data_IF_203509966921
#
_entry.id   IF_203509966921
#
_cell.length_a   1.000
_cell.length_b   1.000
_cell.length_c   1.000
_cell.angle_alpha   90.00
_cell.angle_beta   90.00
_cell.angle_gamma   90.00
#
_symmetry.space_group_name_H-M   'P 1'
#
loop_
_entity.id
_entity.type
_entity.pdbx_description
1 polymer ?
#
# COMPACT_ATOMS: atom_id res chain seq x y z
N UNK A 1 -68.15 -26.39 -63.41
CA UNK A 1 -67.74 -27.15 -62.22
C UNK A 1 -66.45 -26.44 -62.01
N UNK A 2 -66.52 -25.33 -60.92
CA UNK A 2 -65.37 -24.54 -60.14
C UNK A 2 -65.01 -24.80 -59.23
N UNK A 3 -64.06 -25.15 -58.22
CA UNK A 3 -63.49 -25.76 -56.82
C UNK A 3 -62.87 -24.36 -56.65
N UNK A 4 -63.56 -23.74 -55.35
CA UNK A 4 -63.44 -22.64 -54.71
C UNK A 4 -62.14 -23.16 -54.05
N UNK A 5 -60.98 -22.85 -53.86
CA UNK A 5 -59.90 -23.56 -52.78
C UNK A 5 -59.92 -22.13 -52.11
N UNK A 6 -60.73 -21.89 -50.73
CA UNK A 6 -60.42 -21.16 -49.43
C UNK A 6 -59.09 -21.36 -48.92
N UNK A 7 -58.32 -20.59 -49.39
CA UNK A 7 -57.10 -20.33 -48.36
C UNK A 7 -57.41 -19.67 -47.20
N UNK A 8 -57.17 -19.97 -46.24
CA UNK A 8 -57.46 -19.60 -45.39
C UNK A 8 -56.02 -19.28 -44.34
N UNK A 9 -55.42 -18.24 -44.60
CA UNK A 9 -54.18 -17.99 -43.81
C UNK A 9 -54.69 -17.60 -42.15
N UNK A 10 -54.45 -18.61 -41.13
CA UNK A 10 -54.30 -18.34 -40.12
C UNK A 10 -53.09 -17.39 -39.35
N UNK A 11 -53.48 -16.43 -38.86
CA UNK A 11 -52.81 -15.25 -38.52
C UNK A 11 -52.58 -15.43 -36.97
N UNK A 12 -51.82 -16.44 -36.32
CA UNK A 12 -51.62 -16.38 -35.00
C UNK A 12 -51.25 -14.75 -34.31
N UNK A 13 -52.47 -14.45 -33.27
CA UNK A 13 -52.07 -13.26 -32.52
C UNK A 13 -51.49 -13.29 -31.35
N UNK A 14 -50.69 -12.58 -30.95
CA UNK A 14 -49.88 -12.42 -29.68
C UNK A 14 -51.31 -12.77 -28.53
N UNK A 15 -52.47 -12.50 -28.36
CA UNK A 15 -53.45 -12.21 -27.61
C UNK A 15 -53.77 -13.82 -27.54
N UNK A 16 -53.94 -14.73 -28.65
CA UNK A 16 -54.36 -15.84 -29.05
C UNK A 16 -53.39 -16.83 -28.20
N UNK A 17 -51.88 -16.66 -28.53
CA UNK A 17 -50.97 -17.26 -28.02
C UNK A 17 -51.09 -17.33 -26.31
N UNK A 18 -51.18 -15.97 -25.78
CA UNK A 18 -51.03 -15.89 -24.21
C UNK A 18 -52.21 -16.38 -23.80
N UNK A 19 -53.29 -16.62 -24.51
CA UNK A 19 -54.54 -17.03 -23.45
C UNK A 19 -54.55 -18.81 -24.08
N UNK A 20 -53.66 -19.21 -24.99
CA UNK A 20 -53.59 -20.57 -24.74
C UNK A 20 -52.44 -20.99 -23.91
N UNK A 21 -51.61 -20.37 -23.53
CA UNK A 21 -50.78 -20.58 -22.70
C UNK A 21 -51.56 -20.22 -21.33
N UNK A 22 -52.02 -19.35 -21.02
CA UNK A 22 -52.70 -18.95 -19.96
C UNK A 22 -53.72 -19.94 -19.33
N UNK A 23 -54.38 -20.81 -20.28
CA UNK A 23 -55.34 -22.08 -19.87
C UNK A 23 -54.29 -23.15 -19.30
N UNK A 24 -53.15 -23.32 -19.85
CA UNK A 24 -52.48 -24.35 -19.95
C UNK A 24 -51.87 -24.44 -18.24
N UNK A 25 -51.99 -23.24 -17.93
CA UNK A 25 -51.03 -23.20 -16.42
C UNK A 25 -52.67 -23.26 -15.75
N UNK A 26 -53.45 -22.63 -15.90
CA UNK A 26 -54.82 -22.97 -15.22
C UNK A 26 -55.34 -24.45 -14.83
N UNK A 27 -55.00 -25.26 -16.21
CA UNK A 27 -55.63 -26.82 -15.84
C UNK A 27 -54.64 -27.00 -15.15
N UNK A 28 -53.36 -26.65 -14.95
CA UNK A 28 -52.37 -27.71 -13.95
C UNK A 28 -51.07 -27.14 -13.16
N UNK A 29 -51.99 -26.48 -11.86
CA UNK A 29 -51.29 -25.37 -11.66
C UNK A 29 -49.76 -25.84 -10.71
N UNK A 30 -50.12 -26.96 -9.95
CA UNK A 30 -49.07 -27.86 -9.51
C UNK A 30 -47.67 -27.82 -10.05
N UNK A 31 -48.07 -28.60 -11.64
CA UNK A 31 -47.08 -28.47 -12.65
C UNK A 31 -46.03 -27.46 -12.91
N UNK A 32 -47.10 -26.09 -13.32
CA UNK A 32 -46.54 -25.11 -12.96
C UNK A 32 -45.56 -24.44 -12.04
N UNK A 33 -46.28 -24.19 -10.98
CA UNK A 33 -45.49 -23.87 -9.76
C UNK A 33 -44.19 -24.95 -9.53
N UNK A 34 -44.56 -26.19 -9.60
CA UNK A 34 -43.16 -27.10 -9.58
C UNK A 34 -42.21 -26.76 -10.46
N UNK A 35 -42.57 -26.55 -11.92
CA UNK A 35 -41.54 -26.07 -12.87
C UNK A 35 -40.96 -24.31 -12.79
N UNK A 36 -41.51 -23.43 -12.28
CA UNK A 36 -41.20 -22.36 -11.95
C UNK A 36 -40.45 -22.09 -10.89
N UNK A 37 -40.21 -22.75 -9.49
CA UNK A 37 -40.04 -23.17 -8.33
C UNK A 37 -38.53 -24.26 -8.67
N UNK A 38 -38.36 -24.89 -9.81
CA UNK A 38 -37.24 -25.53 -10.10
C UNK A 38 -36.42 -24.18 -10.92
N UNK A 39 -36.53 -23.57 -11.87
CA UNK A 39 -36.07 -22.47 -12.55
C UNK A 39 -35.48 -21.63 -11.89
N UNK A 40 -36.31 -20.97 -10.35
CA UNK A 40 -36.11 -20.31 -10.08
C UNK A 40 -34.89 -20.68 -8.71
N UNK A 41 -34.77 -21.67 -8.01
CA UNK A 41 -33.90 -22.60 -7.54
C UNK A 41 -32.65 -22.61 -8.47
N UNK A 42 -32.47 -22.60 -9.80
CA UNK A 42 -31.87 -22.87 -10.54
C UNK A 42 -31.03 -21.54 -10.66
N UNK A 43 -31.86 -20.28 -11.14
CA UNK A 43 -30.71 -19.07 -11.13
C UNK A 43 -30.47 -18.69 -9.57
N UNK A 44 -31.39 -19.11 -8.87
CA UNK A 44 -30.80 -18.64 -7.29
C UNK A 44 -29.37 -19.20 -6.70
N UNK A 45 -29.36 -20.48 -7.50
CA UNK A 45 -27.55 -21.17 -7.03
C UNK A 45 -27.01 -20.96 -8.11
N UNK A 46 -27.20 -20.11 -9.54
CA UNK A 46 -26.06 -19.91 -10.08
C UNK A 46 -25.51 -18.14 -9.81
N UNK A 47 -26.63 -17.85 -9.40
CA UNK A 47 -26.38 -15.93 -9.05
C UNK A 47 -25.40 -16.35 -7.44
N UNK A 48 -25.70 -17.26 -6.30
CA UNK A 48 -25.06 -17.57 -5.12
C UNK A 48 -23.66 -17.91 -5.61
N UNK A 49 -23.60 -19.08 -6.90
CA UNK A 49 -22.05 -19.28 -6.59
C UNK A 49 -21.59 -18.03 -7.31
N UNK A 50 -21.75 -17.00 -8.35
CA UNK A 50 -21.14 -16.00 -9.10
C UNK A 50 -21.16 -15.29 -7.96
N UNK A 51 -21.92 -14.74 -7.03
CA UNK A 51 -21.95 -13.55 -5.88
C UNK A 51 -20.59 -14.17 -5.09
N UNK A 52 -20.60 -15.60 -4.60
CA UNK A 52 -19.71 -16.26 -3.52
C UNK A 52 -17.99 -15.66 -4.04
N UNK A 53 -17.86 -16.46 -5.78
CA UNK A 53 -17.04 -16.02 -6.04
C UNK A 53 -15.71 -15.11 -6.43
N UNK A 54 -16.79 -14.09 -6.60
CA UNK A 54 -16.52 -12.07 -6.82
C UNK A 54 -16.38 -11.99 -5.52
N UNK A 55 -17.04 -12.19 -4.01
CA UNK A 55 -16.80 -11.59 -3.18
C UNK A 55 -15.02 -12.50 -2.62
N UNK A 56 -14.75 -13.68 -2.66
CA UNK A 56 -13.80 -14.44 -2.65
C UNK A 56 -12.78 -13.46 -3.12
N UNK A 57 -12.24 -13.62 -4.47
CA UNK A 57 -11.86 -12.94 -5.19
C UNK A 57 -11.32 -11.34 -4.65
N UNK A 58 -12.16 -10.26 -4.29
CA UNK A 58 -12.11 -9.37 -4.00
C UNK A 58 -11.28 -9.38 -2.47
N UNK A 59 -11.47 -10.46 -1.83
CA UNK A 59 -11.10 -10.29 -0.19
C UNK A 59 -9.39 -10.88 -0.71
N UNK A 60 -9.19 -11.69 -1.61
CA UNK A 60 -7.97 -11.82 -1.64
C UNK A 60 -6.77 -10.80 -2.36
N UNK A 61 -7.77 -10.28 -3.36
CA UNK A 61 -6.87 -9.10 -3.82
C UNK A 61 -6.45 -8.02 -2.71
N UNK A 62 -7.59 -7.64 -1.31
CA UNK A 62 -7.42 -6.74 -0.65
C UNK A 62 -5.84 -7.60 0.56
N UNK A 63 -6.08 -9.27 0.26
CA UNK A 63 -4.86 -9.62 1.50
C UNK A 63 -3.66 -9.35 0.38
N UNK A 64 -3.50 -9.43 -0.96
CA UNK A 64 -2.57 -9.47 -1.69
C UNK A 64 -1.67 -8.13 -1.48
N UNK A 65 -2.82 -7.01 -1.59
CA UNK A 65 -2.58 -5.30 -1.52
C UNK A 65 -1.73 -4.98 -0.28
N UNK A 66 -2.48 -6.05 0.61
CA UNK A 66 -2.02 -5.78 2.00
C UNK A 66 -0.54 -6.47 2.55
N UNK A 67 -0.01 -7.64 1.23
CA UNK A 67 1.06 -8.09 1.10
C UNK A 67 2.04 -7.16 0.26
N UNK A 68 1.79 -5.73 -0.02
CA UNK A 68 2.51 -4.82 -0.57
C UNK A 68 2.93 -4.88 -1.76
N UNK A 69 2.30 -6.37 -2.61
CA UNK A 69 3.20 -6.69 -3.48
C UNK A 69 3.09 -6.06 -4.92
N UNK A 70 2.17 -4.20 -4.95
CA UNK A 70 2.92 -3.42 -5.39
C UNK A 70 3.42 -1.82 -5.10
N UNK A 71 4.60 -2.81 -3.96
CA UNK A 71 5.57 -2.29 -3.55
C UNK A 71 6.63 -2.25 -3.99
N UNK A 72 7.26 -1.20 -4.60
CA UNK A 72 8.71 -1.35 -5.13
C UNK A 72 10.04 -0.87 -4.31
N UNK A 73 10.82 -1.28 -4.01
CA UNK A 73 12.21 -0.62 -3.19
C UNK A 73 13.25 -0.33 -4.12
N UNK A 74 13.54 0.82 -4.21
CA UNK A 74 15.00 1.54 -5.13
C UNK A 74 16.15 1.23 -3.86
N UNK A 75 17.39 0.86 -3.94
CA UNK A 75 18.60 1.57 -3.15
C UNK A 75 19.34 1.76 -3.65
N UNK A 76 20.40 2.55 -3.51
CA UNK A 76 21.67 3.22 -3.70
C UNK A 76 22.63 2.03 -3.20
N UNK A 77 23.44 1.56 -4.74
CA UNK A 77 24.56 0.43 -4.60
C UNK A 77 25.46 1.13 -3.49
N UNK A 78 25.97 0.06 -2.90
CA UNK A 78 27.27 0.09 -2.27
C UNK A 78 28.77 0.29 -3.09
N UNK A 79 29.36 1.55 -2.82
CA UNK A 79 30.88 1.26 -3.79
C UNK A 79 31.69 0.42 -3.35
N UNK A 80 32.68 0.08 -4.51
CA UNK A 80 33.77 -1.23 -4.16
C UNK A 80 34.13 -0.75 -2.24
N UNK A 81 34.02 -0.04 -2.11
CA UNK A 81 35.14 0.14 -0.20
C UNK A 81 33.86 -0.39 0.41
N UNK A 82 32.53 -0.29 -0.14
CA UNK A 82 31.30 -0.93 0.86
C UNK A 82 30.40 0.53 1.63
N UNK A 83 30.93 1.87 1.12
CA UNK A 83 30.21 2.70 1.53
C UNK A 83 28.90 2.93 0.37
N UNK A 84 27.63 2.75 1.34
CA UNK A 84 26.68 3.33 0.91
C UNK A 84 26.51 4.46 -0.38
N UNK A 85 26.32 4.37 -1.69
CA UNK A 85 26.22 5.35 -2.18
C UNK A 85 24.87 5.94 -2.27
N UNK A 86 24.75 7.17 -2.28
CA UNK A 86 23.36 7.99 -2.47
C UNK A 86 22.46 7.83 -3.99
N UNK A 87 21.23 8.09 -3.52
CA UNK A 87 20.71 8.19 -4.77
C UNK A 87 20.69 10.22 -5.40
N UNK A 88 20.57 10.26 -6.75
CA UNK A 88 20.14 12.02 -6.61
C UNK A 88 19.03 12.46 -6.03
N UNK A 89 19.02 13.71 -5.69
CA UNK A 89 18.23 14.55 -4.57
C UNK A 89 17.05 14.88 -5.32
N UNK A 90 16.55 14.75 -6.44
CA UNK A 90 15.42 14.49 -7.48
C UNK A 90 15.31 13.19 -7.56
N UNK A 91 15.28 12.19 -6.76
CA UNK A 91 15.24 10.67 -7.12
C UNK A 91 13.54 10.81 -7.10
N UNK A 92 13.00 11.10 -6.37
CA UNK A 92 11.79 10.93 -6.30
C UNK A 92 10.86 11.77 -6.78
N UNK A 93 11.05 13.07 -7.37
CA UNK A 93 10.53 13.30 -8.47
C UNK A 93 10.83 12.71 -9.62
N UNK A 94 11.88 12.52 -9.68
CA UNK A 94 11.80 11.44 -11.26
C UNK A 94 10.87 10.25 -11.33
N UNK A 95 10.92 9.63 -9.74
CA UNK A 95 10.36 8.15 -9.95
C UNK A 95 8.69 8.66 -9.73
N UNK A 96 8.26 9.70 -9.27
CA UNK A 96 7.02 10.03 -9.78
C UNK A 96 6.27 10.50 -10.91
N UNK A 97 7.72 10.63 -11.78
CA UNK A 97 7.07 10.98 -13.36
C UNK A 97 6.79 9.66 -14.65
N UNK A 98 7.01 8.09 -13.54
CA UNK A 98 7.45 7.20 -14.36
C UNK A 98 5.87 6.65 -14.34
N UNK A 99 5.03 6.61 -15.73
CA UNK A 99 3.80 5.90 -15.79
C UNK A 99 3.40 5.12 -14.36
N UNK A 100 2.21 4.60 -14.19
CA UNK A 100 1.77 3.71 -13.36
C UNK A 100 2.38 4.13 -11.73
N UNK A 101 3.43 5.05 -11.75
CA UNK A 101 3.10 5.31 -10.09
C UNK A 101 2.60 6.01 -9.49
N UNK A 102 1.49 5.75 -8.09
CA UNK A 102 0.61 6.11 -7.64
C UNK A 102 1.40 7.05 -6.60
N UNK A 103 2.46 6.48 -5.78
CA UNK A 103 3.01 7.16 -4.55
C UNK A 103 4.79 7.14 -4.54
N UNK A 104 5.48 8.22 -4.19
CA UNK A 104 6.74 7.70 -3.86
C UNK A 104 7.09 8.68 -2.70
N UNK A 105 8.13 8.13 -2.10
CA UNK A 105 9.22 8.98 -0.69
C UNK A 105 10.52 8.37 -0.64
N UNK A 106 10.63 8.62 -0.09
CA UNK A 106 12.39 8.54 0.21
C UNK A 106 12.56 8.78 2.04
N UNK A 107 13.83 7.79 2.02
CA UNK A 107 14.55 7.73 3.22
C UNK A 107 16.25 8.37 3.22
N UNK A 108 16.62 8.57 3.93
CA UNK A 108 18.05 8.64 3.70
C UNK A 108 18.77 8.48 5.28
N UNK A 109 19.71 7.03 5.25
CA UNK A 109 20.49 6.71 5.97
C UNK A 109 21.47 7.72 6.64
N UNK A 110 21.71 8.77 7.80
CA UNK A 110 22.38 9.29 8.30
C UNK A 110 23.77 8.76 9.02
N UNK A 111 24.78 8.35 8.13
CA UNK A 111 25.91 8.07 8.43
C UNK A 111 26.85 8.64 9.43
N UNK A 112 27.28 7.49 10.47
CA UNK A 112 27.72 8.47 11.36
C UNK A 112 27.25 9.30 12.47
N UNK A 113 26.01 9.21 12.25
CA UNK A 113 24.87 9.65 13.79
C UNK A 113 24.59 8.48 14.12
N UNK A 114 24.83 8.38 15.64
CA UNK A 114 24.53 7.49 16.55
C UNK A 114 23.30 7.94 17.83
N UNK A 115 22.21 6.81 17.91
CA UNK A 115 21.16 7.24 18.99
C UNK A 115 21.54 6.86 20.27
N UNK A 116 21.42 7.30 20.65
CA UNK A 116 22.14 7.16 22.43
C UNK A 116 20.97 7.43 23.59
N UNK A 117 20.28 6.48 24.49
CA UNK A 117 19.02 6.90 25.34
C UNK A 117 19.72 7.94 26.48
N UNK A 118 21.31 8.41 26.25
CA UNK A 118 21.57 9.18 27.27
C UNK A 118 22.97 9.80 27.20
N UNK A 119 23.68 10.55 27.36
CA UNK A 119 24.95 11.35 27.38
C UNK A 119 25.52 10.15 27.94
N UNK A 120 25.41 9.54 28.88
CA UNK A 120 26.43 8.87 29.34
C UNK A 120 26.67 7.59 28.97
N UNK A 121 25.70 7.02 28.12
CA UNK A 121 26.64 5.91 27.41
C UNK A 121 27.09 6.20 26.52
N UNK A 122 28.08 4.80 26.16
CA UNK A 122 29.02 4.90 25.36
C UNK A 122 28.83 4.79 24.12
N UNK A 123 29.80 5.54 23.31
CA UNK A 123 29.48 5.87 21.70
C UNK A 123 29.71 4.17 20.73
N UNK A 124 29.87 3.54 21.64
CA UNK A 124 30.20 2.36 20.82
C UNK A 124 28.56 1.29 21.68
N UNK A 125 28.12 1.73 22.34
CA UNK A 125 26.89 0.89 23.16
C UNK A 125 25.68 1.41 22.18
N UNK A 126 25.73 1.55 20.93
CA UNK A 126 24.45 2.26 20.06
C UNK A 126 23.26 1.36 19.94
N UNK A 127 23.36 -0.01 20.78
CA UNK A 127 22.28 -1.08 20.52
C UNK A 127 21.90 -1.47 19.04
N UNK A 128 22.77 -0.80 17.67
CA UNK A 128 22.36 -0.87 16.60
C UNK A 128 21.55 -0.04 16.03
N UNK A 129 20.78 0.88 16.23
CA UNK A 129 19.81 1.73 16.29
C UNK A 129 20.02 2.90 15.23
N UNK A 130 19.74 3.15 13.74
CA UNK A 130 20.23 4.27 13.30
C UNK A 130 19.09 5.03 13.04
N UNK A 131 20.01 6.07 12.45
CA UNK A 131 19.28 7.53 11.62
C UNK A 131 18.87 7.63 10.91
N UNK A 132 17.70 7.93 10.56
CA UNK A 132 17.51 7.99 8.81
C UNK A 132 16.55 9.00 9.30
N UNK A 133 17.09 10.35 7.89
CA UNK A 133 15.85 11.52 7.56
C UNK A 133 14.84 10.77 6.88
N UNK A 134 13.79 11.31 6.84
CA UNK A 134 11.96 10.40 6.46
C UNK A 134 11.44 11.91 6.09
N UNK A 135 10.86 11.59 4.95
CA UNK A 135 9.75 12.36 4.15
C UNK A 135 8.15 11.78 5.17
N UNK A 136 7.71 13.04 5.34
CA UNK A 136 6.15 12.95 6.07
C UNK A 136 5.38 11.82 5.50
N UNK A 137 5.60 11.52 3.95
CA UNK A 137 4.36 10.66 2.87
C UNK A 137 5.14 9.22 3.42
N UNK A 138 6.09 8.91 4.26
CA UNK A 138 6.75 7.69 4.40
C UNK A 138 5.57 6.51 4.93
N UNK A 139 5.23 7.16 5.57
CA UNK A 139 3.90 6.07 6.53
C UNK A 139 2.81 5.29 5.12
N UNK A 140 2.70 6.28 4.63
CA UNK A 140 1.01 6.20 3.60
C UNK A 140 2.01 5.50 2.53
N UNK A 141 3.10 5.27 2.29
CA UNK A 141 3.92 4.76 1.44
C UNK A 141 4.15 3.08 1.68
N UNK A 142 4.90 2.90 2.91
CA UNK A 142 4.98 1.56 3.31
C UNK A 142 3.79 1.10 4.23
N UNK A 143 2.79 1.54 4.06
CA UNK A 143 1.43 0.88 5.41
C UNK A 143 1.47 1.04 6.40
N UNK A 144 2.84 1.84 6.83
CA UNK A 144 3.11 1.84 8.47
C UNK A 144 2.19 2.31 9.20
N UNK A 145 1.87 2.07 10.40
CA UNK A 145 1.20 2.42 11.54
C UNK A 145 1.75 3.34 12.61
N UNK A 146 1.30 4.45 13.60
CA UNK A 146 2.06 4.53 14.86
C UNK A 146 1.29 4.04 15.89
N UNK A 147 1.85 3.35 16.45
CA UNK A 147 1.41 2.61 17.95
C UNK A 147 0.98 3.71 19.05
N UNK A 148 1.90 4.72 19.27
CA UNK A 148 2.14 5.71 20.18
C UNK A 148 2.21 6.98 19.78
N UNK A 149 1.80 8.11 20.06
CA UNK A 149 1.80 9.49 19.72
C UNK A 149 1.57 9.91 18.49
N UNK A 150 2.41 10.59 17.42
CA UNK A 150 2.17 11.06 16.45
C UNK A 150 2.93 10.88 15.29
N UNK A 151 2.98 10.79 14.10
CA UNK A 151 3.55 10.35 12.83
C UNK A 151 4.31 12.35 12.77
N UNK A 152 5.53 12.04 11.86
CA UNK A 152 5.77 13.64 11.45
C UNK A 152 5.41 14.51 10.96
N UNK A 153 5.32 15.59 10.82
CA UNK A 153 4.53 16.98 10.18
C UNK A 153 5.43 17.80 9.69
N UNK A 154 4.66 19.12 9.28
CA UNK A 154 5.76 20.14 8.57
C UNK A 154 5.95 20.63 10.03
N UNK A 155 5.15 20.83 11.15
CA UNK A 155 5.67 21.88 12.02
C UNK A 155 6.88 20.76 12.55
N UNK A 156 6.97 19.11 13.12
CA UNK A 156 8.20 18.78 13.54
C UNK A 156 9.18 18.37 12.83
N UNK A 157 9.05 18.31 11.59
CA UNK A 157 9.88 18.27 10.78
C UNK A 157 11.21 19.14 10.79
N UNK A 158 10.96 20.40 11.23
CA UNK A 158 11.96 21.17 11.56
C UNK A 158 12.44 21.52 12.70
N UNK A 159 12.17 20.74 13.57
CA UNK A 159 12.97 20.66 15.14
C UNK A 159 13.03 19.82 15.58
N UNK A 160 14.17 19.46 16.54
CA UNK A 160 14.52 18.28 17.07
C UNK A 160 13.36 17.14 17.71
N UNK A 161 13.02 16.55 16.48
CA UNK A 161 11.25 15.56 16.92
C UNK A 161 11.91 14.55 16.24
N UNK A 162 12.24 13.21 16.84
CA UNK A 162 12.15 11.67 16.41
C UNK A 162 10.91 10.73 16.74
N UNK A 163 10.48 9.63 15.70
CA UNK A 163 9.47 8.49 15.62
C UNK A 163 10.29 7.83 15.69
N UNK A 164 10.45 6.81 16.73
CA UNK A 164 11.36 5.44 16.91
C UNK A 164 10.46 4.42 16.12
N UNK A 165 11.05 3.50 15.16
CA UNK A 165 10.99 2.07 15.03
C UNK A 165 10.31 1.47 15.72
N UNK A 166 9.67 0.49 15.80
CA UNK A 166 9.24 -0.55 17.04
C UNK A 166 10.49 -0.91 17.90
N UNK A 167 11.55 -1.95 17.27
CA UNK A 167 12.89 -2.56 17.81
C UNK A 167 13.48 -1.24 18.31
N UNK A 168 13.46 -0.21 18.00
CA UNK A 168 14.57 1.17 18.33
C UNK A 168 13.88 1.54 20.03
N UNK A 169 12.59 1.96 19.86
CA UNK A 169 12.18 2.16 21.15
C UNK A 169 12.34 1.24 22.17
N UNK A 170 12.36 -0.42 21.66
CA UNK A 170 12.62 -1.31 22.84
C UNK A 170 14.10 -1.11 22.93
N UNK A 171 15.01 -1.28 22.00
CA UNK A 171 16.32 -0.89 22.41
C UNK A 171 17.11 0.06 23.29
N UNK A 172 16.66 1.59 23.38
CA UNK A 172 16.10 2.82 23.72
C UNK A 172 15.53 2.70 25.17
N UNK A 173 14.80 1.48 25.84
CA UNK A 173 13.77 1.71 26.63
C UNK A 173 13.23 2.59 26.59
N UNK A 174 12.52 3.11 25.21
CA UNK A 174 11.47 4.06 25.26
C UNK A 174 10.19 3.80 25.07
N UNK A 175 9.36 3.95 25.88
CA UNK A 175 7.82 2.97 26.11
C UNK A 175 6.85 4.07 25.98
N UNK A 176 6.83 5.64 26.04
CA UNK A 176 5.79 6.38 25.62
C UNK A 176 6.22 7.73 25.03
N UNK A 177 5.89 8.36 24.10
CA UNK A 177 6.22 10.11 23.71
C UNK A 177 6.57 10.93 24.88
N UNK A 178 7.16 11.83 24.55
CA UNK A 178 7.53 12.79 25.75
C UNK A 178 9.05 12.66 26.15
N UNK A 179 9.70 11.17 26.37
CA UNK A 179 11.01 10.94 26.33
C UNK A 179 11.84 11.57 25.43
N UNK A 180 13.09 12.11 25.74
CA UNK A 180 14.03 12.85 25.12
C UNK A 180 15.11 11.29 25.08
N UNK A 181 15.71 11.62 23.81
CA UNK A 181 17.05 10.67 23.30
C UNK A 181 18.08 11.22 22.20
N UNK A 182 19.42 11.01 22.64
CA UNK A 182 20.00 11.97 21.54
C UNK A 182 20.43 11.27 20.44
N UNK A 183 20.60 12.05 19.86
CA UNK A 183 21.09 11.66 18.18
C UNK A 183 21.81 12.51 17.51
N UNK A 184 23.12 11.89 17.57
CA UNK A 184 24.33 12.98 17.57
C UNK A 184 25.18 13.51 19.30
N UNK A 185 24.96 14.93 18.46
CA UNK A 185 25.59 15.61 20.24
C UNK A 185 23.74 16.57 20.13
N UNK A 186 22.88 16.20 19.45
CA UNK A 186 21.45 17.33 19.75
C UNK A 186 20.46 15.91 20.77
N UNK A 187 19.88 16.89 21.83
CA UNK A 187 18.90 16.06 22.12
C UNK A 187 17.64 16.00 21.39
N UNK A 188 16.94 15.26 20.94
CA UNK A 188 15.51 15.05 20.16
C UNK A 188 14.53 14.57 21.15
N UNK A 189 13.15 15.32 21.08
CA UNK A 189 11.97 14.64 21.47
C UNK A 189 11.22 13.34 20.85
N UNK A 190 11.15 11.99 21.41
CA UNK A 190 10.44 11.26 20.88
C UNK A 190 8.45 11.43 20.93
N UNK A 191 8.71 12.08 19.91
CA UNK A 191 6.86 12.17 19.44
C UNK A 191 5.89 10.85 19.07
N UNK A 192 6.52 9.74 18.30
CA UNK A 192 5.96 8.64 18.28
C UNK A 192 6.57 7.30 18.11
N UNK A 193 6.23 6.82 18.40
CA UNK A 193 6.83 4.86 18.17
C UNK A 193 5.55 4.61 17.27
N UNK A 194 6.45 3.90 16.18
CA UNK A 194 5.95 3.00 14.90
C UNK A 194 5.37 1.84 16.01
N UNK A 195 4.18 1.13 14.96
CA UNK A 195 4.00 -0.31 15.04
C UNK A 195 5.53 -1.24 14.25
N UNK A 196 5.71 -2.78 13.69
CA UNK A 196 6.29 -3.00 13.60
C UNK A 196 5.71 -3.02 11.79
N UNK A 197 6.86 -2.58 10.96
CA UNK A 197 6.48 -2.05 9.46
C UNK A 197 6.67 -3.55 8.33
N UNK A 198 6.48 -4.27 8.10
CA UNK A 198 6.30 -5.48 7.85
C UNK A 198 7.04 -5.26 6.49
N UNK A 199 6.47 -4.22 5.44
CA UNK A 199 7.02 -3.54 4.39
C UNK A 199 8.32 -2.71 3.99
N UNK A 200 8.97 -2.29 5.36
CA UNK A 200 9.94 -1.67 5.23
C UNK A 200 10.48 -2.08 6.37
N UNK A 201 11.29 -3.72 6.65
CA UNK A 201 11.85 -3.62 8.48
C UNK A 201 13.19 -2.84 8.83
N UNK A 202 13.46 -2.70 7.49
CA UNK A 202 14.90 -1.81 8.44
C UNK A 202 14.40 -0.50 9.32
N UNK A 203 13.08 0.19 9.09
CA UNK A 203 12.29 1.05 9.88
C UNK A 203 12.59 1.07 11.34
N UNK A 204 12.18 -0.57 11.42
CA UNK A 204 12.40 -1.11 13.04
C UNK A 204 13.13 -0.77 13.97
N UNK A 205 13.80 -0.20 13.72
CA UNK A 205 15.23 -0.15 14.20
C UNK A 205 16.05 0.98 13.84
N UNK A 206 15.10 1.87 13.18
CA UNK A 206 15.57 3.34 12.65
C UNK A 206 14.80 4.54 14.13
N UNK A 207 15.74 5.62 14.46
CA UNK A 207 15.30 6.96 15.18
C UNK A 207 15.05 8.20 13.54
N UNK A 208 13.84 8.29 13.47
CA UNK A 208 12.83 8.69 11.93
C UNK A 208 13.06 10.31 12.50
N UNK A 209 13.49 11.31 11.62
CA UNK A 209 13.56 12.67 12.20
C UNK A 209 13.40 13.42 10.51
N UNK A 210 12.57 14.37 10.27
CA UNK A 210 12.03 14.99 9.27
C UNK A 210 13.34 15.27 8.19
N UNK A 211 13.33 16.08 7.48
CA UNK A 211 14.34 16.06 6.40
C UNK A 211 14.45 17.29 6.80
N UNK A 212 14.21 18.12 7.22
CA UNK A 212 14.46 19.45 7.44
C UNK A 212 15.32 19.60 8.42
N UNK A 213 15.19 19.61 10.07
CA UNK A 213 15.94 19.01 10.54
C UNK A 213 17.37 18.33 10.79
N UNK A 214 17.14 16.72 9.64
CA UNK A 214 18.49 16.43 9.26
C UNK A 214 19.80 17.67 8.51
N UNK A 215 18.86 18.02 7.40
CA UNK A 215 19.86 18.87 6.67
C UNK A 215 20.29 20.38 7.94
N UNK A 216 19.58 20.70 8.98
CA UNK A 216 20.34 21.90 9.92
C UNK A 216 21.38 21.18 10.42
N UNK A 217 20.94 19.93 11.06
CA UNK A 217 21.83 19.48 11.81
C UNK A 217 23.03 18.34 11.82
N UNK A 218 22.69 17.47 10.45
CA UNK A 218 24.20 16.81 9.94
C UNK A 218 24.42 16.26 8.60
N UNK A 219 23.95 17.57 8.05
CA UNK A 219 24.89 18.30 6.56
C UNK A 219 24.30 17.32 5.46
N UNK A 220 22.48 16.62 5.98
CA UNK A 220 22.02 16.42 4.96
C UNK A 220 21.84 16.99 3.96
N UNK A 221 21.92 16.47 2.54
CA UNK A 221 22.13 17.79 1.13
C UNK A 221 20.85 17.30 0.65
N UNK A 222 19.70 16.22 0.77
CA UNK A 222 18.77 15.63 -0.09
C UNK A 222 18.77 14.84 -0.46
N UNK A 223 20.07 13.87 0.02
CA UNK A 223 20.29 12.68 -1.07
C UNK A 223 20.02 11.34 -0.40
N UNK A 224 18.75 10.80 -0.85
CA UNK A 224 17.99 9.48 -0.12
C UNK A 224 19.30 8.41 -0.25
N UNK A 225 19.25 7.26 0.30
CA UNK A 225 19.70 6.32 0.25
C UNK A 225 18.94 4.71 -0.37
N UNK A 226 17.42 5.33 -0.29
CA UNK A 226 16.18 4.74 -0.75
C UNK A 226 15.03 5.18 -1.05
N UNK A 227 14.26 4.71 -2.01
CA UNK A 227 13.32 5.24 -3.08
C UNK A 227 12.30 4.22 -2.62
N UNK A 228 11.00 4.37 -1.58
CA UNK A 228 9.72 3.48 -1.80
C UNK A 228 8.65 4.16 -2.64
N UNK A 229 8.41 3.19 -3.47
CA UNK A 229 7.24 3.76 -4.68
C UNK A 229 6.01 2.21 -4.07
N UNK A 230 5.17 3.15 -4.74
CA UNK A 230 3.73 2.22 -5.05
C UNK A 230 3.25 2.62 -6.62
N UNK A 231 3.16 1.07 -7.15
CA UNK A 231 2.42 1.28 -8.23
C UNK A 231 0.91 0.81 -8.37
N UNK A 232 0.44 0.89 -9.29
CA UNK A 232 -0.67 0.25 -9.95
C UNK A 232 -0.37 -0.99 -10.28
N UNK A 233 -1.37 -1.94 -9.66
CA UNK A 233 -1.05 -3.43 -10.00
C UNK A 233 -0.81 -4.15 -11.05
N UNK A 234 -1.34 -3.22 -12.41
CA UNK A 234 -1.19 -3.69 -13.53
C UNK A 234 0.17 -3.41 -14.49
N UNK A 235 0.58 -2.58 -13.41
CA UNK A 235 2.11 -1.35 -13.96
C UNK A 235 3.69 -1.73 -13.31
N UNK A 236 3.22 -2.45 -11.89
CA UNK A 236 4.68 -2.90 -11.21
C UNK A 236 5.74 -3.83 -12.13
N UNK A 237 5.63 -4.16 -12.92
CA UNK A 237 6.57 -5.29 -13.97
C UNK A 237 7.63 -3.89 -15.01
N UNK A 238 6.56 -3.14 -15.40
CA UNK A 238 6.41 -1.76 -16.33
C UNK A 238 7.55 -1.06 -15.71
N UNK A 239 7.04 -0.74 -14.23
CA UNK A 239 7.48 0.32 -13.52
C UNK A 239 8.79 -0.12 -13.10
N UNK A 240 9.06 -1.57 -12.14
CA UNK A 240 10.55 -1.70 -12.32
C UNK A 240 11.51 -2.04 -13.28
N UNK A 241 11.04 -2.13 -14.17
CA UNK A 241 11.98 -2.19 -15.79
C UNK A 241 12.53 -0.57 -15.52
N UNK A 242 11.79 0.26 -15.23
CA UNK A 242 11.89 1.75 -15.35
C UNK A 242 12.65 2.35 -13.75
N UNK A 243 12.36 1.85 -12.87
CA UNK A 243 13.07 2.46 -11.75
C UNK A 243 14.60 2.55 -12.10
N UNK A 244 14.95 1.80 -12.17
CA UNK A 244 16.77 1.86 -12.17
C UNK A 244 17.66 2.57 -12.82
N UNK A 245 16.86 2.66 -14.33
CA UNK A 245 17.64 3.21 -15.02
C UNK A 245 17.39 5.08 -14.86
N UNK A 246 15.96 5.17 -14.50
CA UNK A 246 15.33 6.67 -14.00
C UNK A 246 16.60 7.24 -12.79
N UNK A 247 16.68 6.07 -12.05
CA UNK A 247 17.58 7.00 -10.61
C UNK A 247 18.77 6.70 -10.60
N UNK A 248 19.47 5.97 -11.94
CA UNK A 248 21.16 5.88 -12.22
C UNK A 248 21.38 6.17 -13.45
N UNK A 249 20.90 7.67 -13.82
CA UNK A 249 21.49 7.90 -15.14
C UNK A 249 23.01 7.79 -15.48
N UNK A 250 23.28 7.14 -16.03
CA UNK A 250 25.03 7.41 -16.91
C UNK A 250 25.31 8.55 -17.17
#
# INVERSE_FOLDING_TARGET
>A
MSEHSMNMHSKLRWSDVARLGGTGIRARPTRAILSALGIAIGIAAMVGVIGVSTSSQAQLAEQLRALGTNMLTAQAGNDLSGVSTKLPSDAVGRTRLIDGIEKATSTSTLSGVSVYRSRLVDKNATGGTITMAAEQSLLDVVAGSVAKGTWLNDATSAYPATVLGARAAQLLGVVNPGTQVWIGNTSFTVIGILDPVTLAPELDNAALIGTEIAKQQFDYKGEPTTVYERSAEDKVEDVRALLGPTLSPK
#
